data_IF_363820198204
#
_entry.id   IF_363820198204
#
_cell.length_a   1.000
_cell.length_b   1.000
_cell.length_c   1.000
_cell.angle_alpha   90.00
_cell.angle_beta   90.00
_cell.angle_gamma   90.00
#
_symmetry.space_group_name_H-M   'P 1'
#
loop_
_entity.id
_entity.type
_entity.pdbx_description
1 polymer ?
#
# COMPACT_ATOMS: atom_id res chain seq x y z
N UNK A 1 -2.18 -26.62 -1.60
CA UNK A 1 -0.90 -26.16 -0.20
C UNK A 1 -0.18 -25.24 -1.03
N UNK A 2 0.77 -25.48 -2.00
CA UNK A 2 1.77 -25.13 -2.62
C UNK A 2 0.99 -23.67 -3.60
N UNK A 3 -0.10 -24.49 -5.00
CA UNK A 3 -0.65 -23.64 -5.42
C UNK A 3 -1.82 -22.97 -4.81
N UNK A 4 -2.38 -22.99 -3.87
CA UNK A 4 -3.34 -22.41 -3.05
C UNK A 4 -2.53 -20.83 -2.48
N UNK A 5 -1.25 -21.31 -1.77
CA UNK A 5 -0.58 -20.10 -1.40
C UNK A 5 0.59 -19.34 -2.91
N UNK A 6 0.70 -19.67 -4.13
CA UNK A 6 1.54 -19.01 -5.31
C UNK A 6 0.00 -18.16 -5.58
N UNK A 7 -1.45 -18.91 -5.42
CA UNK A 7 -2.30 -17.75 -6.25
C UNK A 7 -2.84 -16.67 -5.17
N UNK A 8 -2.64 -16.57 -3.95
CA UNK A 8 -2.40 -15.77 -2.88
C UNK A 8 -1.80 -15.18 -3.21
N UNK A 9 -0.59 -14.61 -3.38
CA UNK A 9 0.78 -13.96 -3.25
C UNK A 9 0.75 -13.52 -4.67
N UNK A 10 0.21 -13.85 -5.80
CA UNK A 10 -0.48 -13.42 -7.34
C UNK A 10 -1.32 -12.27 -6.52
N UNK A 11 -2.34 -12.47 -6.08
CA UNK A 11 -3.74 -11.63 -5.73
C UNK A 11 -2.70 -10.94 -4.40
N UNK A 12 -2.17 -10.63 -4.00
CA UNK A 12 -1.29 -10.08 -2.89
C UNK A 12 -0.35 -8.83 -3.55
N UNK A 13 0.33 -9.19 -5.35
CA UNK A 13 0.95 -8.52 -5.74
C UNK A 13 0.49 -7.63 -6.84
N UNK A 14 -0.93 -7.90 -6.87
CA UNK A 14 -1.88 -7.27 -7.67
C UNK A 14 -2.35 -6.26 -7.22
N UNK A 15 -3.00 -6.36 -5.70
CA UNK A 15 -3.51 -5.38 -4.85
C UNK A 15 -2.22 -4.31 -4.11
N UNK A 16 -1.02 -4.63 -4.10
CA UNK A 16 -0.05 -3.97 -4.25
C UNK A 16 -0.08 -2.63 -5.17
N UNK A 17 -0.17 -3.02 -6.80
CA UNK A 17 -0.76 -2.00 -7.60
C UNK A 17 -1.55 -0.70 -7.37
N UNK A 18 -2.34 -0.96 -7.47
CA UNK A 18 -3.42 0.49 -6.84
C UNK A 18 -2.97 1.11 -5.36
N UNK A 19 -2.06 0.15 -4.12
CA UNK A 19 -1.68 0.70 -3.02
C UNK A 19 -0.74 1.89 -3.63
N UNK A 20 0.28 1.27 -4.39
CA UNK A 20 1.83 1.99 -4.90
C UNK A 20 0.57 3.41 -5.16
N UNK A 21 0.34 3.25 -6.23
CA UNK A 21 -0.48 4.39 -7.22
C UNK A 21 -1.36 5.38 -5.65
N UNK A 22 -2.25 4.75 -5.32
CA UNK A 22 -2.31 5.99 -4.56
C UNK A 22 -1.61 7.06 -3.49
N UNK A 23 -0.38 5.88 -2.76
CA UNK A 23 0.54 6.56 -2.34
C UNK A 23 1.53 7.68 -3.03
N UNK A 24 1.68 7.11 -4.79
CA UNK A 24 2.33 8.26 -5.25
C UNK A 24 1.38 9.63 -5.67
N UNK A 25 -0.22 9.14 -5.52
CA UNK A 25 -1.42 9.96 -5.70
C UNK A 25 -1.47 10.87 -4.41
N UNK A 26 -1.01 10.81 -3.11
CA UNK A 26 -1.25 11.23 -1.64
C UNK A 26 0.33 12.42 -1.99
N UNK A 27 1.32 11.58 -2.44
CA UNK A 27 2.90 12.71 -2.34
C UNK A 27 2.47 13.41 -3.50
N UNK A 28 2.06 13.53 -4.65
CA UNK A 28 1.47 14.42 -5.61
C UNK A 28 0.63 15.70 -5.17
N UNK A 29 -0.31 15.30 -4.69
CA UNK A 29 -1.38 16.09 -3.91
C UNK A 29 -0.87 17.05 -3.02
N UNK A 30 0.10 16.45 -1.82
CA UNK A 30 0.65 17.12 -0.63
C UNK A 30 1.57 18.15 -1.10
N UNK A 31 2.90 17.54 -2.34
CA UNK A 31 3.79 18.38 -2.94
C UNK A 31 2.59 19.68 -3.86
N UNK A 32 1.86 19.25 -5.02
CA UNK A 32 0.86 20.62 -5.13
C UNK A 32 0.17 21.39 -4.06
N UNK A 33 -0.33 21.02 -2.64
CA UNK A 33 -0.59 21.54 -1.59
C UNK A 33 0.09 22.67 -1.32
N UNK A 34 1.82 21.99 -0.91
CA UNK A 34 2.72 22.81 -0.77
C UNK A 34 2.88 23.71 -1.48
N UNK A 35 2.57 23.63 -3.12
CA UNK A 35 3.44 24.62 -4.41
C UNK A 35 2.89 25.33 -4.56
N UNK A 36 1.07 25.23 -3.93
CA UNK A 36 -0.07 26.23 -3.89
C UNK A 36 -0.56 27.21 -2.78
N UNK A 37 0.03 26.57 -1.59
CA UNK A 37 0.06 27.16 -0.18
C UNK A 37 -1.33 27.24 0.29
N UNK A 38 -1.76 25.65 -0.43
CA UNK A 38 -3.34 25.41 0.28
C UNK A 38 -3.37 24.41 1.09
N UNK A 39 -3.83 24.94 1.97
CA UNK A 39 -3.68 23.91 3.60
C UNK A 39 -4.61 22.84 3.39
N UNK A 40 -6.08 23.03 2.87
CA UNK A 40 -6.58 21.58 2.48
C UNK A 40 -5.72 20.28 1.90
N UNK A 41 -5.47 20.83 0.98
CA UNK A 41 -4.17 19.95 -0.01
C UNK A 41 -3.77 19.48 0.85
N UNK A 42 -2.82 20.08 1.30
CA UNK A 42 -1.45 19.64 2.10
C UNK A 42 -2.11 18.31 3.20
N UNK A 43 -3.25 18.39 3.48
CA UNK A 43 -3.80 17.89 4.84
C UNK A 43 -4.50 16.82 4.18
N UNK A 44 -5.10 16.80 2.96
CA UNK A 44 -5.18 15.79 2.08
C UNK A 44 -4.71 14.87 1.45
N UNK A 45 -3.35 15.54 1.24
CA UNK A 45 -2.15 14.66 0.68
C UNK A 45 -1.64 13.67 1.85
N UNK A 46 -1.45 14.58 2.58
CA UNK A 46 -0.97 13.63 4.02
C UNK A 46 -1.92 12.46 4.53
N UNK A 47 -3.55 12.53 4.65
CA UNK A 47 -4.28 11.57 5.01
C UNK A 47 -4.25 10.34 3.86
N UNK A 48 -4.28 10.57 2.62
CA UNK A 48 -3.89 9.52 1.47
C UNK A 48 -2.43 8.66 1.78
N UNK A 49 -1.65 9.72 1.82
CA UNK A 49 -0.49 8.91 2.21
C UNK A 49 -0.23 8.21 3.55
N UNK A 50 -1.20 8.65 4.74
CA UNK A 50 -1.21 7.67 5.77
C UNK A 50 -2.01 6.72 5.52
N UNK A 51 -3.04 6.57 4.99
CA UNK A 51 -4.13 5.66 4.58
C UNK A 51 -3.97 4.38 3.33
N UNK A 52 -2.59 5.31 2.48
CA UNK A 52 -1.80 4.02 1.71
C UNK A 52 -0.92 3.43 1.93
N UNK A 53 -0.03 3.92 3.69
CA UNK A 53 1.23 3.66 4.34
C UNK A 53 0.28 2.46 5.25
N UNK A 54 -0.86 2.52 5.53
CA UNK A 54 -1.26 1.41 6.56
C UNK A 54 -1.49 0.18 5.77
N UNK A 55 -2.17 0.42 4.29
CA UNK A 55 -2.36 -0.92 3.75
C UNK A 55 -1.32 -1.65 3.05
N UNK A 56 -0.16 -0.58 2.63
CA UNK A 56 1.44 -1.47 2.68
C UNK A 56 1.80 -1.90 3.94
N UNK A 57 1.59 -1.65 4.75
CA UNK A 57 1.59 -2.46 6.01
C UNK A 57 0.80 -3.74 6.37
N UNK A 58 -0.34 -3.47 6.21
CA UNK A 58 -1.29 -4.64 6.17
C UNK A 58 -1.18 -6.20 4.86
N UNK A 59 -0.74 -5.28 3.82
CA UNK A 59 -0.53 -6.52 2.95
C UNK A 59 1.33 -6.75 3.27
N UNK A 60 2.10 -6.10 3.55
CA UNK A 60 3.40 -6.73 4.27
C UNK A 60 3.27 -8.13 5.10
N UNK A 61 2.56 -7.85 6.52
CA UNK A 61 2.18 -8.46 7.27
C UNK A 61 1.43 -9.95 7.02
N UNK A 62 0.47 -9.47 6.18
CA UNK A 62 -0.29 -10.84 5.05
C UNK A 62 0.71 -11.48 4.36
N UNK A 63 2.11 -11.05 3.55
CA UNK A 63 2.87 -11.67 2.81
C UNK A 63 3.93 -12.09 3.42
N UNK A 64 4.37 -11.90 4.87
CA UNK A 64 5.10 -12.39 5.80
C UNK A 64 4.63 -13.45 6.41
N UNK A 65 3.26 -13.51 6.55
CA UNK A 65 2.27 -14.48 6.76
C UNK A 65 2.37 -16.35 6.31
N UNK A 66 1.83 -16.00 4.96
CA UNK A 66 2.45 -16.55 4.18
C UNK A 66 3.69 -17.09 3.42
N UNK A 67 4.46 -16.33 3.93
CA UNK A 67 5.73 -17.38 3.87
C UNK A 67 6.50 -18.00 5.09
N UNK A 68 5.92 -17.59 6.33
CA UNK A 68 6.01 -18.21 7.51
C UNK A 68 5.25 -19.68 7.49
N UNK A 69 3.56 -19.85 6.91
CA UNK A 69 3.19 -20.80 6.52
C UNK A 69 4.16 -22.00 5.90
N UNK A 70 4.49 -21.50 4.57
CA UNK A 70 5.64 -22.44 3.59
C UNK A 70 6.71 -22.96 4.37
N UNK A 71 7.29 -22.17 5.28
CA UNK A 71 8.19 -22.21 5.87
C UNK A 71 8.17 -23.44 7.01
N UNK A 72 7.18 -23.64 7.34
CA UNK A 72 6.89 -24.71 8.63
C UNK A 72 6.06 -25.97 7.70
N UNK A 73 5.61 -25.51 6.21
CA UNK A 73 5.72 -26.77 5.24
C UNK A 73 6.98 -27.68 4.90
#
# INVERSE_FOLDING_TARGET
>A
MNHDIEVSNTILMVYSVPVFLLLIAGIIVTVLGYAKEKKVLKLAGFVIVAIGFQLLLIELAIALYFNFIISLS
#
